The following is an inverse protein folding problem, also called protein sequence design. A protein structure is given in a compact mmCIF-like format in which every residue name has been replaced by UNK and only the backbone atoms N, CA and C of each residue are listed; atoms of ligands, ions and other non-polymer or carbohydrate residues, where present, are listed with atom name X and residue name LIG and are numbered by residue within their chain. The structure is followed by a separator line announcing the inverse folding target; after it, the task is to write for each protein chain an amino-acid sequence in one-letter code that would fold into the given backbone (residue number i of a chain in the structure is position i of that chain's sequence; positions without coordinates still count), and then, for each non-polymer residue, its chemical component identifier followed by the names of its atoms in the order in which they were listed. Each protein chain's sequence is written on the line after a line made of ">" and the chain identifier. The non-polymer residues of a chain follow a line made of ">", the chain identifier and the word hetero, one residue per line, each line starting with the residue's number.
data_IF_965643048441
#
_entry.id   IF_965643048441
#
_cell.length_a   1.000
_cell.length_b   1.000
_cell.length_c   1.000
_cell.angle_alpha   90.00
_cell.angle_beta   90.00
_cell.angle_gamma   90.00
#
_symmetry.space_group_name_H-M   'P 1'
#
loop_
_entity.id
_entity.type
_entity.pdbx_description
1 polymer ?
#
# COMPACT_ATOMS: atom_id res chain seq x y z
N UNK A 1 -50.54 -21.57 -60.80
CA UNK A 1 -49.19 -21.72 -60.41
C UNK A 1 -48.92 -20.58 -59.42
N UNK A 2 -48.38 -21.31 -58.21
CA UNK A 2 -48.11 -20.40 -57.18
C UNK A 2 -46.82 -19.53 -57.14
N UNK A 3 -46.57 -18.48 -56.87
CA UNK A 3 -45.50 -17.82 -56.41
C UNK A 3 -45.51 -16.74 -55.19
N UNK A 4 -45.78 -17.15 -54.00
CA UNK A 4 -45.31 -16.29 -52.81
C UNK A 4 -43.91 -15.69 -52.77
N UNK A 5 -44.07 -14.60 -52.62
CA UNK A 5 -42.76 -13.44 -52.44
C UNK A 5 -42.78 -13.30 -50.72
N UNK A 6 -41.52 -13.92 -50.01
CA UNK A 6 -41.65 -13.70 -48.82
C UNK A 6 -40.28 -12.91 -49.04
N UNK A 7 -40.23 -11.51 -48.64
CA UNK A 7 -39.51 -10.73 -47.72
C UNK A 7 -39.24 -10.59 -46.52
N UNK A 8 -37.88 -11.15 -46.25
CA UNK A 8 -37.89 -11.32 -45.12
C UNK A 8 -36.97 -10.31 -44.21
N UNK A 9 -38.17 -10.25 -42.53
CA UNK A 9 -37.94 -8.74 -41.95
C UNK A 9 -36.28 -9.41 -41.14
N UNK A 10 -34.79 -8.59 -41.77
CA UNK A 10 -33.95 -9.22 -40.78
C UNK A 10 -34.17 -8.43 -39.58
N UNK A 11 -34.06 -9.45 -38.48
CA UNK A 11 -34.01 -8.76 -37.02
C UNK A 11 -32.35 -8.44 -36.99
N UNK A 12 -32.06 -7.40 -36.73
CA UNK A 12 -30.23 -7.39 -35.97
C UNK A 12 -30.38 -6.98 -34.73
N UNK A 13 -29.86 -8.36 -34.39
CA UNK A 13 -29.71 -8.47 -32.81
C UNK A 13 -28.10 -7.71 -32.41
N UNK A 14 -28.64 -6.53 -31.90
CA UNK A 14 -27.33 -6.05 -31.26
C UNK A 14 -26.97 -6.08 -29.89
N UNK A 15 -25.85 -7.18 -29.59
CA UNK A 15 -25.47 -7.48 -28.68
C UNK A 15 -24.16 -6.63 -27.98
N UNK A 16 -24.78 -6.11 -26.96
CA UNK A 16 -24.78 -4.94 -25.92
C UNK A 16 -23.49 -5.50 -25.47
N UNK A 17 -22.09 -5.94 -25.68
CA UNK A 17 -21.23 -6.48 -25.06
C UNK A 17 -21.27 -5.75 -23.74
N UNK A 18 -21.40 -6.45 -22.58
CA UNK A 18 -21.15 -5.52 -20.92
C UNK A 18 -19.89 -5.70 -20.90
N UNK A 19 -18.95 -4.91 -21.04
CA UNK A 19 -17.33 -4.67 -20.61
C UNK A 19 -17.94 -5.24 -18.50
N UNK A 20 -17.71 -6.24 -18.25
CA UNK A 20 -17.09 -6.16 -16.81
C UNK A 20 -16.03 -5.80 -16.66
N UNK A 21 -15.60 -4.33 -16.00
CA UNK A 21 -14.26 -4.32 -16.06
C UNK A 21 -13.72 -4.99 -14.96
N UNK A 22 -12.84 -5.82 -15.11
CA UNK A 22 -11.56 -6.88 -14.77
C UNK A 22 -11.07 -5.76 -13.72
N UNK A 23 -10.99 -6.00 -12.59
CA UNK A 23 -9.79 -4.72 -11.85
C UNK A 23 -8.94 -5.24 -11.99
N UNK A 24 -8.60 -3.82 -12.57
CA UNK A 24 -6.98 -3.67 -12.62
C UNK A 24 -5.84 -3.60 -11.67
N UNK A 25 -5.44 -4.82 -11.13
CA UNK A 25 -4.60 -5.10 -9.92
C UNK A 25 -3.24 -4.47 -10.45
N UNK A 26 -2.92 -3.03 -10.21
CA UNK A 26 -1.74 -2.45 -11.01
C UNK A 26 -0.50 -2.76 -9.88
N UNK A 27 -0.63 -2.85 -8.68
CA UNK A 27 0.58 -2.39 -8.27
C UNK A 27 1.02 -3.37 -7.03
N UNK A 28 1.12 -2.93 -5.49
CA UNK A 28 1.56 -3.64 -4.55
C UNK A 28 1.08 -3.10 -3.29
N UNK A 29 1.78 -4.01 -1.93
CA UNK A 29 0.91 -3.77 -0.82
C UNK A 29 2.17 -5.00 0.60
N UNK A 30 2.00 -4.21 1.41
CA UNK A 30 2.45 -5.42 2.43
C UNK A 30 1.27 -6.34 3.09
N UNK A 31 1.79 -7.57 2.78
CA UNK A 31 1.15 -8.52 3.74
C UNK A 31 0.92 -8.93 5.26
N UNK A 32 2.22 -8.95 5.43
CA UNK A 32 3.07 -9.23 6.64
C UNK A 32 4.11 -8.50 6.99
N UNK A 33 3.45 -7.91 8.22
CA UNK A 33 2.33 -7.67 9.58
C UNK A 33 1.76 -6.88 8.33
N UNK A 34 0.35 -6.94 8.46
CA UNK A 34 -0.49 -6.44 7.59
C UNK A 34 -0.51 -5.41 7.75
N UNK A 35 -0.56 -4.29 6.78
CA UNK A 35 -0.62 -2.92 6.57
C UNK A 35 -1.70 -1.93 6.70
N UNK A 36 -1.82 -0.80 7.00
CA UNK A 36 -3.20 -0.69 7.15
C UNK A 36 -4.12 -0.51 5.87
N UNK A 37 -3.72 -0.36 4.50
CA UNK A 37 -4.30 -0.87 3.42
C UNK A 37 -4.41 -2.28 3.30
N UNK A 38 -3.69 -3.02 3.52
CA UNK A 38 -4.02 -4.33 3.52
C UNK A 38 -5.00 -4.94 4.73
N UNK A 39 -5.49 -4.30 5.94
CA UNK A 39 -6.35 -4.39 6.75
C UNK A 39 -7.54 -4.02 6.30
N UNK A 40 -7.82 -2.70 5.55
CA UNK A 40 -8.86 -2.30 4.79
C UNK A 40 -9.31 -3.46 4.14
N UNK A 41 -7.82 -3.94 2.70
CA UNK A 41 -8.46 -4.66 2.00
C UNK A 41 -9.19 -5.78 2.11
N UNK A 42 -8.34 -6.53 3.44
CA UNK A 42 -9.20 -7.77 3.95
C UNK A 42 -10.60 -7.43 4.70
N UNK A 43 -10.66 -6.53 4.77
CA UNK A 43 -12.24 -6.26 6.02
C UNK A 43 -11.83 -6.24 6.90
N UNK A 44 -10.60 -6.48 7.41
CA UNK A 44 -10.36 -5.76 9.19
C UNK A 44 -10.97 -5.02 9.84
N UNK A 45 -10.32 -3.88 8.87
CA UNK A 45 -10.69 -2.50 9.67
C UNK A 45 -11.70 -1.95 8.73
N UNK A 46 -12.70 -0.85 9.09
CA UNK A 46 -13.74 -0.82 8.42
C UNK A 46 -13.68 1.06 7.98
N UNK A 47 -14.39 1.05 7.25
CA UNK A 47 -14.95 2.93 7.03
C UNK A 47 -13.57 3.15 6.49
N UNK A 48 -12.97 2.54 5.26
CA UNK A 48 -11.49 3.20 4.71
C UNK A 48 -11.63 3.51 3.65
N UNK A 49 -13.11 3.79 2.96
CA UNK A 49 -12.77 4.19 1.51
C UNK A 49 -12.66 3.13 0.30
N UNK A 50 -11.96 3.38 -0.52
CA UNK A 50 -12.11 2.69 -2.00
C UNK A 50 -10.47 1.99 -1.86
N UNK A 51 -9.71 2.46 -1.29
CA UNK A 51 -8.75 1.54 -0.58
C UNK A 51 -8.98 0.43 -0.10
N UNK A 52 -10.40 0.03 0.40
CA UNK A 52 -10.38 -1.44 0.79
C UNK A 52 -10.89 -2.10 -0.66
N UNK A 53 -10.64 -2.16 -1.35
CA UNK A 53 -10.50 -2.39 -3.48
C UNK A 53 -9.61 -2.87 -3.60
N UNK A 54 -8.65 -1.61 -3.35
CA UNK A 54 -7.19 -1.57 -4.18
C UNK A 54 -5.87 -1.49 -3.17
N UNK A 55 -5.86 -2.12 -2.32
CA UNK A 55 -4.61 -2.28 -1.05
C UNK A 55 -3.44 -1.93 -2.03
N UNK A 56 -2.79 -2.26 -2.90
CA UNK A 56 -2.01 -2.39 -3.47
C UNK A 56 -1.48 -0.56 -4.11
N UNK A 57 -2.74 0.20 -3.93
CA UNK A 57 -2.68 1.35 -5.03
C UNK A 57 -2.12 2.80 -4.51
N UNK A 58 -1.64 2.53 -2.83
CA UNK A 58 -0.92 3.49 -2.35
C UNK A 58 0.35 4.44 -3.22
N UNK A 59 -0.10 4.69 -3.86
CA UNK A 59 1.10 5.57 -4.86
C UNK A 59 1.37 7.08 -4.81
N UNK A 60 2.36 7.14 -4.71
CA UNK A 60 2.61 8.65 -4.15
C UNK A 60 3.83 9.53 -5.09
N UNK A 61 4.03 10.15 -4.89
CA UNK A 61 5.77 10.85 -5.18
C UNK A 61 6.61 10.14 -4.60
N UNK A 62 8.08 10.11 -5.31
CA UNK A 62 9.18 9.64 -4.58
C UNK A 62 9.87 10.37 -4.00
N UNK A 63 11.53 10.07 -3.08
CA UNK A 63 12.14 10.71 -2.90
C UNK A 63 11.61 11.42 -1.17
N UNK A 64 10.92 10.54 -0.85
CA UNK A 64 10.92 10.50 0.90
C UNK A 64 12.46 10.39 1.73
N UNK A 65 12.92 11.29 2.44
CA UNK A 65 12.09 12.19 3.04
C UNK A 65 12.32 13.60 2.65
N UNK A 66 13.17 13.61 1.80
CA UNK A 66 13.24 15.29 1.36
C UNK A 66 12.26 15.83 0.95
N UNK A 67 12.01 15.03 -0.58
CA UNK A 67 10.61 14.91 -1.19
C UNK A 67 9.18 14.22 -0.71
N UNK A 68 8.40 13.82 -1.86
CA UNK A 68 7.46 13.13 -1.63
C UNK A 68 6.17 13.19 -0.76
N UNK A 69 5.22 12.36 -0.28
CA UNK A 69 4.26 12.68 0.52
C UNK A 69 4.29 14.49 1.60
N UNK A 70 3.27 15.19 1.94
CA UNK A 70 3.32 15.85 2.89
C UNK A 70 3.14 15.21 4.20
N UNK A 71 4.11 15.95 5.38
CA UNK A 71 3.22 15.29 6.40
C UNK A 71 1.97 15.33 6.96
N UNK A 72 1.58 14.45 7.94
CA UNK A 72 0.24 13.99 7.61
C UNK A 72 -0.58 13.66 6.51
N UNK A 73 -0.27 13.03 5.55
CA UNK A 73 -0.36 12.24 4.65
C UNK A 73 0.74 10.97 4.17
N UNK A 74 1.30 10.52 4.94
CA UNK A 74 2.75 9.92 4.54
C UNK A 74 1.84 8.21 4.16
N UNK A 75 0.65 8.01 4.66
CA UNK A 75 -0.11 6.31 4.62
C UNK A 75 -0.97 6.65 3.77
N UNK A 76 -0.90 7.53 3.20
CA UNK A 76 -2.00 7.57 1.87
C UNK A 76 -0.94 7.84 0.88
N UNK A 77 0.33 8.17 0.74
CA UNK A 77 0.82 8.53 -0.46
C UNK A 77 0.55 9.72 -0.90
N UNK A 78 0.10 10.64 -0.16
CA UNK A 78 -0.65 11.75 -0.71
C UNK A 78 -1.28 11.75 -1.56
N UNK A 79 -2.56 10.58 -1.69
CA UNK A 79 -3.50 10.53 -2.59
C UNK A 79 -4.47 10.77 -1.41
N UNK A 80 -5.62 11.40 -1.81
CA UNK A 80 -6.88 12.00 -1.00
C UNK A 80 -7.86 10.67 -1.26
N UNK A 81 -7.99 10.43 -1.84
CA UNK A 81 -8.43 9.16 -2.14
C UNK A 81 -8.52 7.93 -1.21
N UNK A 82 -7.18 8.35 -0.28
CA UNK A 82 -6.75 7.16 0.36
C UNK A 82 -6.45 7.61 1.96
N UNK A 83 -6.90 8.90 1.92
CA UNK A 83 -6.82 9.76 3.45
C UNK A 83 -7.39 9.16 4.88
N UNK A 84 -8.05 8.16 4.51
CA UNK A 84 -9.23 6.96 5.40
C UNK A 84 -7.35 6.17 6.07
N UNK A 85 -6.43 6.46 5.81
CA UNK A 85 -5.03 5.68 6.02
C UNK A 85 -4.26 6.28 6.95
N UNK A 86 -4.36 7.70 6.94
CA UNK A 86 -4.14 8.88 7.44
C UNK A 86 -4.35 9.24 9.04
N UNK A 87 -5.78 8.80 8.94
CA UNK A 87 -6.13 9.12 9.93
C UNK A 87 -5.98 7.89 11.18
N UNK A 88 -5.42 8.61 12.86
CA UNK A 88 -5.01 7.91 13.39
C UNK A 88 -6.14 6.86 14.29
N UNK A 89 -7.37 7.13 13.86
CA UNK A 89 -8.36 6.38 14.50
C UNK A 89 -8.22 6.23 16.25
N UNK A 90 -7.74 7.96 16.58
CA UNK A 90 -7.35 7.61 18.32
C UNK A 90 -6.35 7.07 18.51
N UNK A 91 -5.80 6.36 17.55
CA UNK A 91 -4.74 5.08 18.53
C UNK A 91 -5.36 3.98 18.26
N UNK A 92 -6.39 3.55 17.68
CA UNK A 92 -7.06 2.46 17.66
C UNK A 92 -7.01 1.32 16.17
N UNK A 93 -6.01 1.65 15.26
CA UNK A 93 -5.53 0.44 14.20
C UNK A 93 -4.77 -0.35 15.26
N UNK A 94 -5.56 -1.84 14.53
CA UNK A 94 -5.04 -2.88 15.02
C UNK A 94 -3.21 -3.66 14.42
N UNK A 95 -2.81 -3.55 15.87
CA UNK A 95 -1.53 -3.72 15.43
C UNK A 95 -0.48 -5.38 16.10
N UNK A 96 0.45 -5.34 14.95
CA UNK A 96 1.17 -6.45 15.11
C UNK A 96 2.00 -6.60 16.05
N UNK A 97 2.03 -7.88 16.84
CA UNK A 97 2.94 -7.89 18.81
C UNK A 97 4.22 -7.79 18.06
N UNK A 98 5.58 -7.28 18.39
CA UNK A 98 6.62 -7.50 18.32
C UNK A 98 7.52 -6.94 19.61
N UNK A 99 8.40 -7.68 19.53
CA UNK A 99 9.81 -7.54 20.38
C UNK A 99 10.95 -6.51 19.91
N UNK A 100 11.27 -5.62 21.03
CA UNK A 100 12.72 -4.97 20.70
C UNK A 100 13.81 -6.10 20.53
N UNK A 101 14.59 -5.59 19.06
CA UNK A 101 15.43 -6.38 18.59
C UNK A 101 15.06 -8.18 17.71
N UNK A 102 13.85 -8.01 17.96
CA UNK A 102 13.08 -9.12 17.00
C UNK A 102 13.89 -9.10 15.60
N UNK A 103 13.99 -10.29 14.79
CA UNK A 103 13.88 -10.43 13.42
C UNK A 103 12.41 -10.13 12.78
N UNK A 104 11.91 -8.99 12.21
CA UNK A 104 10.51 -9.37 11.88
C UNK A 104 11.07 -9.28 9.99
N UNK A 105 9.84 -10.18 9.44
CA UNK A 105 9.70 -10.17 8.06
C UNK A 105 8.36 -9.66 7.85
N UNK A 106 8.88 -8.92 6.54
CA UNK A 106 8.33 -7.70 5.89
C UNK A 106 7.70 -8.37 4.64
N UNK A 107 6.75 -8.68 4.35
CA UNK A 107 6.38 -9.75 2.99
C UNK A 107 5.38 -8.52 2.52
N UNK A 108 5.54 -8.36 1.28
CA UNK A 108 4.93 -7.61 -0.35
C UNK A 108 4.53 -8.53 -1.07
N UNK A 109 3.38 -7.85 -1.02
CA UNK A 109 2.20 -8.91 -2.61
C UNK A 109 2.56 -8.12 -3.60
N UNK A 110 3.08 -8.34 -4.99
CA UNK A 110 3.18 -7.48 -6.23
C UNK A 110 2.48 -7.72 -7.06
N UNK A 111 1.56 -7.26 -7.39
CA UNK A 111 0.61 -7.75 -8.69
C UNK A 111 0.79 -7.58 -10.01
N UNK A 112 1.95 -6.10 -10.09
CA UNK A 112 2.66 -5.12 -11.28
C UNK A 112 3.60 -5.08 -10.25
N UNK A 113 4.88 -5.94 -11.53
CA UNK A 113 6.41 -6.11 -11.07
C UNK A 113 6.98 -4.81 -11.69
N UNK A 114 7.11 -3.26 -11.06
CA UNK A 114 7.86 -2.03 -11.79
C UNK A 114 9.63 -2.86 -11.45
N UNK A 115 10.13 -1.38 -12.17
CA UNK A 115 11.55 -1.91 -12.39
C UNK A 115 12.11 -0.82 -10.58
N UNK A 116 12.67 -1.22 -9.71
CA UNK A 116 12.30 -1.14 -8.19
C UNK A 116 14.03 -0.26 -8.36
N UNK A 117 14.20 1.11 -7.68
CA UNK A 117 15.28 1.40 -7.26
C UNK A 117 15.64 0.90 -5.39
N UNK A 118 14.58 0.48 -4.81
CA UNK A 118 14.89 -0.10 -3.52
C UNK A 118 13.34 0.20 -2.70
N UNK A 119 13.80 -0.67 -1.66
CA UNK A 119 12.65 -0.75 -0.86
C UNK A 119 13.57 -0.15 0.50
N UNK A 120 12.65 0.69 1.49
CA UNK A 120 13.05 1.55 2.47
C UNK A 120 12.23 1.34 3.91
N UNK A 121 12.32 0.76 4.63
CA UNK A 121 11.69 0.95 6.15
C UNK A 121 11.86 1.70 7.20
N UNK A 122 11.51 2.29 7.67
CA UNK A 122 11.14 3.68 9.23
C UNK A 122 10.27 3.33 10.02
N UNK A 123 10.68 3.47 10.91
CA UNK A 123 9.46 3.25 12.22
C UNK A 123 9.84 5.08 13.46
N UNK A 124 8.18 5.53 13.86
CA UNK A 124 8.21 6.30 14.61
C UNK A 124 9.47 6.10 15.63
N UNK A 125 9.64 7.17 16.36
CA UNK A 125 10.50 7.47 17.03
C UNK A 125 10.24 7.12 18.90
N UNK A 126 10.78 7.09 19.86
CA UNK A 126 10.44 6.92 21.28
C UNK A 126 9.68 8.04 21.75
N UNK A 127 8.73 7.49 22.64
CA UNK A 127 7.82 8.24 22.63
C UNK A 127 6.54 9.11 21.71
N UNK A 128 6.49 8.67 20.53
CA UNK A 128 5.19 8.61 19.52
C UNK A 128 4.10 8.51 20.21
N UNK A 129 3.51 9.48 20.09
CA UNK A 129 1.89 9.33 20.44
C UNK A 129 0.82 8.45 19.27
N UNK A 130 0.74 7.56 19.16
CA UNK A 130 -0.09 6.98 18.60
C UNK A 130 -1.96 7.82 17.84
N UNK A 131 -2.24 8.83 18.90
CA UNK A 131 -3.37 9.36 18.29
C UNK A 131 -2.97 10.58 17.43
N UNK A 132 -1.82 10.91 16.91
CA UNK A 132 -1.01 11.39 15.99
C UNK A 132 -1.05 11.37 14.53
N UNK A 133 -1.01 12.02 13.52
CA UNK A 133 -0.46 11.46 12.26
C UNK A 133 0.94 11.21 12.28
N UNK A 134 1.03 10.21 11.03
CA UNK A 134 2.40 10.35 11.33
C UNK A 134 3.30 11.58 10.33
N UNK A 135 4.46 12.62 10.45
CA UNK A 135 5.16 13.21 9.57
C UNK A 135 6.69 12.63 9.85
N UNK A 136 7.49 13.57 9.58
CA UNK A 136 8.90 13.69 9.35
C UNK A 136 9.45 13.74 10.73
N UNK A 137 9.04 14.37 11.83
CA UNK A 137 8.99 14.95 13.02
C UNK A 137 8.95 13.85 14.22
N UNK A 138 8.04 12.88 13.65
CA UNK A 138 7.78 11.96 14.65
C UNK A 138 8.42 10.27 13.62
N UNK A 139 9.06 10.54 12.87
CA UNK A 139 10.05 9.03 12.17
C UNK A 139 11.12 9.11 12.12
N UNK A 140 11.77 8.01 12.56
CA UNK A 140 13.51 8.42 12.33
C UNK A 140 13.25 8.08 11.02
N UNK A 141 14.03 9.12 10.07
CA UNK A 141 14.10 9.60 8.97
C UNK A 141 15.23 8.43 8.20
N UNK A 142 16.53 7.96 9.48
CA UNK A 142 17.67 6.75 8.82
C UNK A 142 16.32 5.51 8.65
N UNK A 143 16.06 4.78 7.42
CA UNK A 143 15.67 3.56 7.67
C UNK A 143 16.36 2.58 8.19
N UNK A 144 15.86 1.68 9.33
CA UNK A 144 16.03 0.88 9.79
C UNK A 144 16.52 -0.39 8.77
N UNK A 145 15.80 -0.54 7.73
CA UNK A 145 16.50 -1.86 6.63
C UNK A 145 16.39 -0.50 5.01
N UNK A 146 17.05 -0.95 4.38
CA UNK A 146 17.34 -0.36 2.69
C UNK A 146 17.78 -1.84 2.09
N UNK A 147 16.66 -2.15 1.57
CA UNK A 147 17.11 -3.25 0.39
C UNK A 147 16.82 -2.39 -1.20
N UNK A 148 17.96 -2.26 -1.81
CA UNK A 148 19.13 -2.02 -2.87
C UNK A 148 18.33 -3.15 -4.14
N UNK A 149 17.48 -2.37 -5.08
CA UNK A 149 17.30 -3.37 -6.22
C UNK A 149 17.86 -3.32 -7.56
N UNK A 150 18.55 -1.86 -7.72
CA UNK A 150 19.64 -1.79 -9.12
C UNK A 150 18.55 -1.91 -9.70
N UNK A 151 17.53 -1.17 -10.51
CA UNK A 151 16.33 -1.76 -11.28
C UNK A 151 15.84 -2.74 -11.75
N UNK A 152 15.97 -3.76 -11.20
CA UNK A 152 15.32 -5.19 -11.68
C UNK A 152 14.26 -5.08 -10.82
N UNK A 153 12.95 -5.90 -11.67
CA UNK A 153 11.84 -6.25 -11.30
C UNK A 153 11.65 -6.76 -10.44
N UNK A 154 11.14 -7.05 -8.77
CA UNK A 154 10.77 -8.07 -8.05
C UNK A 154 10.00 -9.34 -8.34
N UNK A 155 10.11 -10.47 -7.45
CA UNK A 155 9.32 -11.67 -7.39
C UNK A 155 7.65 -10.56 -7.47
N UNK A 156 7.00 -11.41 -7.58
CA UNK A 156 5.65 -11.16 -7.07
C UNK A 156 5.75 -11.42 -5.79
N UNK A 157 5.84 -12.25 -4.99
CA UNK A 157 6.00 -11.82 -3.53
C UNK A 157 7.58 -12.02 -2.72
N UNK A 158 7.73 -11.20 -2.43
CA UNK A 158 9.10 -10.53 -1.98
C UNK A 158 8.98 -9.99 -0.37
N UNK A 159 10.31 -11.13 0.81
CA UNK A 159 9.83 -10.98 1.79
C UNK A 159 11.18 -10.15 2.10
N UNK A 160 11.57 -9.48 2.72
CA UNK A 160 12.53 -8.33 3.58
C UNK A 160 12.50 -8.93 5.07
N UNK A 161 13.92 -9.24 5.68
CA UNK A 161 14.18 -9.72 7.05
C UNK A 161 14.59 -8.38 7.57
N UNK A 162 14.44 -7.74 8.98
CA UNK A 162 14.94 -6.66 9.55
C UNK A 162 14.74 -6.74 10.96
N UNK A 163 15.92 -6.44 11.67
CA UNK A 163 15.76 -6.50 13.13
C UNK A 163 15.11 -5.08 13.87
N UNK A 164 14.26 -5.27 14.49
CA UNK A 164 13.85 -3.80 14.56
C UNK A 164 14.56 -3.08 15.62
N UNK A 165 14.47 -1.81 15.77
CA UNK A 165 14.98 -0.97 16.61
C UNK A 165 15.07 -1.30 18.40
N UNK A 166 16.07 -1.39 19.01
CA UNK A 166 15.87 -1.17 20.61
C UNK A 166 15.08 0.43 21.26
N UNK A 167 14.76 -0.04 22.24
CA UNK A 167 14.42 1.40 22.63
C UNK A 167 12.77 2.08 21.98
N UNK A 168 12.24 1.19 21.76
CA UNK A 168 10.72 1.43 21.48
C UNK A 168 9.95 0.68 22.89
N UNK A 169 8.39 1.31 22.81
CA UNK A 169 7.47 0.46 23.37
C UNK A 169 6.26 1.19 22.96
N UNK A 170 5.13 0.43 23.43
CA UNK A 170 3.68 0.66 22.88
C UNK A 170 3.80 0.65 21.61
N UNK A 171 2.36 1.51 21.07
CA UNK A 171 2.32 1.61 19.56
C UNK A 171 3.68 2.02 18.75
N UNK A 172 4.06 2.02 17.66
CA UNK A 172 4.54 2.42 16.64
C UNK A 172 3.84 1.97 15.71
N UNK A 173 4.60 2.98 13.93
CA UNK A 173 4.61 2.71 12.78
C UNK A 173 5.60 2.23 12.10
N UNK A 174 5.36 1.72 11.12
CA UNK A 174 6.85 0.95 10.24
C UNK A 174 5.80 1.64 9.27
N UNK A 175 6.73 2.29 8.35
CA UNK A 175 6.51 2.97 7.28
C UNK A 175 7.56 2.42 6.27
N UNK A 176 6.83 2.02 5.37
CA UNK A 176 7.61 1.05 4.34
C UNK A 176 7.47 2.07 2.81
N UNK A 177 8.38 1.82 1.95
CA UNK A 177 8.57 2.50 0.57
C UNK A 177 9.08 1.92 -0.08
N UNK A 178 8.46 1.50 -1.04
CA UNK A 178 9.04 1.17 -2.34
C UNK A 178 9.03 1.85 -3.37
N UNK A 179 10.37 2.42 -3.98
CA UNK A 179 11.00 3.16 -4.71
C UNK A 179 11.16 3.03 -5.88
N UNK A 180 10.21 3.08 -7.08
CA UNK A 180 10.33 3.35 -8.75
C UNK A 180 11.74 3.36 -9.42
N UNK A 181 12.38 2.58 -10.47
CA UNK A 181 13.55 3.30 -11.10
C UNK A 181 12.92 4.05 -12.39
N UNK A 182 11.73 3.86 -12.77
CA UNK A 182 11.90 3.99 -14.35
C UNK A 182 10.60 5.51 -14.17
N UNK A 183 10.26 5.30 -12.77
CA UNK A 183 9.24 6.75 -12.56
C UNK A 183 9.31 7.74 -11.77
N UNK A 184 8.43 8.83 -11.48
CA UNK A 184 8.66 9.64 -10.34
C UNK A 184 7.92 9.35 -8.87
N UNK A 185 7.53 8.27 -8.99
CA UNK A 185 6.81 7.55 -7.69
C UNK A 185 7.31 6.58 -7.25
N UNK A 186 6.78 6.42 -5.73
CA UNK A 186 7.08 5.17 -4.67
C UNK A 186 5.22 4.71 -4.35
N UNK A 187 5.75 3.87 -4.14
CA UNK A 187 4.66 3.33 -3.26
C UNK A 187 4.51 3.01 -1.53
N UNK A 188 3.46 3.52 -0.88
CA UNK A 188 3.66 3.59 0.61
C UNK A 188 2.67 3.08 1.31
N UNK A 189 3.35 2.03 2.75
CA UNK A 189 2.87 1.30 3.30
C UNK A 189 2.83 1.57 4.78
N UNK A 190 1.85 1.29 5.45
CA UNK A 190 1.80 1.94 7.16
C UNK A 190 1.96 0.70 7.79
N UNK A 191 2.24 -0.18 9.04
CA UNK A 191 1.77 -1.26 9.45
C UNK A 191 1.93 -0.55 10.97
N UNK A 192 0.85 -0.96 11.46
CA UNK A 192 1.07 -0.93 12.81
C UNK A 192 1.91 -2.12 13.77
N UNK A 193 2.43 -1.78 14.56
CA UNK A 193 2.92 -2.74 15.97
C UNK A 193 2.87 -2.06 17.27
N UNK A 194 3.13 -2.76 18.52
CA UNK A 194 2.74 -3.08 19.82
C UNK A 194 4.22 -3.54 20.11
N UNK A 195 5.31 -2.74 20.35
CA UNK A 195 6.13 -3.14 21.30
C UNK A 195 6.22 -3.38 22.92
#
# INVERSE_FOLDING_TARGET
>A
MRKRNILAVGIAAAAATLATAIPASSHGYITTPPSRAGLCGAGVVKRCGDIQWEPQSVEGPKGFPASGPADGTLCAGADARWAPLDDPRGGAWPTTKVTAGQQLTLTWSIEARHATTSFRYFITKPGYDATTKITRSNLNLTPFLTVPMGGKQPPATLSHTATLPSGLTGHQVILAVWDIADTGNAFYQCMDVTF
#
